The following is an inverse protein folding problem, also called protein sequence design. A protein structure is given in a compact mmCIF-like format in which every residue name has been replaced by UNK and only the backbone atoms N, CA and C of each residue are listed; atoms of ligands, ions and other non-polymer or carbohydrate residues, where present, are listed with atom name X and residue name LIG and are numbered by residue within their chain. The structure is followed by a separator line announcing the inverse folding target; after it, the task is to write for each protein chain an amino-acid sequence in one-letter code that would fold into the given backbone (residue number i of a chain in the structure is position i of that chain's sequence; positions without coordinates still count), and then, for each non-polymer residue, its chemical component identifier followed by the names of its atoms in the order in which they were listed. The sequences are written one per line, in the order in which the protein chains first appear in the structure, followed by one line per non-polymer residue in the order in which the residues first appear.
data_IF_698884782124
#
_entry.id   IF_698884782124
#
_cell.length_a   1.000
_cell.length_b   1.000
_cell.length_c   1.000
_cell.angle_alpha   90.00
_cell.angle_beta   90.00
_cell.angle_gamma   90.00
#
_symmetry.space_group_name_H-M   'P 1'
#
loop_
_entity.id
_entity.type
_entity.pdbx_description
1 polymer ?
#
# COMPACT_ATOMS: atom_id res chain seq x y z
N UNK A 1 -24.12 -4.50 15.95
CA UNK A 1 -23.95 -4.20 14.01
C UNK A 1 -23.23 -5.85 13.22
N UNK A 2 -24.31 -6.44 12.72
CA UNK A 2 -23.53 -7.20 12.25
C UNK A 2 -22.74 -7.16 10.52
N UNK A 3 -21.50 -7.89 10.82
CA UNK A 3 -20.56 -7.39 9.58
C UNK A 3 -20.84 -8.61 8.35
N UNK A 4 -19.73 -8.62 7.49
CA UNK A 4 -19.97 -8.86 6.25
C UNK A 4 -19.89 -10.29 6.16
N UNK A 5 -19.19 -10.69 7.00
CA UNK A 5 -18.37 -12.42 6.95
C UNK A 5 -20.27 -13.71 7.81
N UNK A 6 -21.11 -13.23 6.32
CA UNK A 6 -21.94 -14.09 6.85
C UNK A 6 -23.30 -14.37 5.23
N UNK A 7 -23.62 -15.30 4.77
CA UNK A 7 -24.48 -15.09 3.85
C UNK A 7 -24.97 -14.36 3.13
N UNK A 8 -25.52 -13.56 4.29
CA UNK A 8 -26.27 -12.28 3.87
C UNK A 8 -26.07 -11.09 4.59
N UNK A 9 -26.12 -9.74 4.17
CA UNK A 9 -26.26 -9.06 5.11
C UNK A 9 -27.14 -7.81 4.30
N UNK A 10 -27.44 -6.49 5.46
CA UNK A 10 -28.58 -5.75 4.81
C UNK A 10 -28.19 -4.55 5.05
N UNK A 11 -27.68 -3.90 4.28
CA UNK A 11 -26.60 -2.24 4.15
C UNK A 11 -27.31 -1.59 2.84
N UNK A 12 -26.94 -0.48 2.80
CA UNK A 12 -27.14 0.30 1.15
C UNK A 12 -26.13 0.14 0.37
N UNK A 13 -26.08 -0.40 -0.41
CA UNK A 13 -24.81 -0.59 -1.53
C UNK A 13 -25.18 -0.24 -2.70
N UNK A 14 -23.94 -0.41 -3.57
CA UNK A 14 -23.79 -0.07 -4.70
C UNK A 14 -23.55 -0.72 -5.70
N UNK A 15 -23.86 -1.01 -6.86
CA UNK A 15 -24.16 -2.34 -7.93
C UNK A 15 -22.70 -2.03 -8.54
N UNK A 16 -21.95 -3.35 -8.08
CA UNK A 16 -20.70 -3.33 -8.99
C UNK A 16 -20.89 -3.70 -10.60
N UNK A 17 -20.76 -2.50 -11.11
CA UNK A 17 -20.16 -3.01 -12.78
C UNK A 17 -18.88 -2.99 -13.34
N UNK A 18 -19.05 -4.27 -14.00
CA UNK A 18 -17.48 -4.67 -14.66
C UNK A 18 -16.15 -4.94 -13.86
N UNK A 19 -16.50 -5.94 -12.27
CA UNK A 19 -15.58 -6.50 -11.99
C UNK A 19 -16.41 -7.86 -10.98
N UNK A 20 -15.39 -9.31 -11.21
CA UNK A 20 -15.96 -10.28 -10.72
C UNK A 20 -16.07 -9.66 -9.31
N UNK A 21 -16.83 -10.54 -8.57
CA UNK A 21 -16.66 -10.75 -7.14
C UNK A 21 -15.53 -10.53 -6.30
N UNK A 22 -14.40 -11.79 -6.74
CA UNK A 22 -12.96 -11.82 -6.02
C UNK A 22 -12.13 -10.28 -6.14
N UNK A 23 -12.43 -10.07 -7.61
CA UNK A 23 -11.65 -8.46 -8.04
C UNK A 23 -12.12 -7.52 -6.87
N UNK A 24 -13.70 -7.50 -6.77
CA UNK A 24 -14.19 -6.46 -5.77
C UNK A 24 -13.90 -6.54 -4.07
N UNK A 25 -13.29 -8.18 -4.08
CA UNK A 25 -12.57 -7.91 -2.55
C UNK A 25 -11.71 -6.88 -2.27
N UNK A 26 -10.42 -6.38 -2.46
CA UNK A 26 -9.79 -5.39 -1.98
C UNK A 26 -10.99 -3.70 -2.05
N UNK A 27 -11.77 -4.03 -2.77
CA UNK A 27 -12.58 -2.20 -3.08
C UNK A 27 -12.36 -1.55 -1.49
N UNK A 28 -12.18 -1.86 -0.42
CA UNK A 28 -12.22 -1.14 0.87
C UNK A 28 -11.00 -0.71 1.09
N UNK A 29 -9.63 -1.41 0.84
CA UNK A 29 -8.65 -1.12 1.45
C UNK A 29 -8.20 0.07 -0.02
N UNK A 30 -8.69 -0.12 -1.38
CA UNK A 30 -8.68 0.71 -2.25
C UNK A 30 -9.17 1.99 -2.08
N UNK A 31 -10.43 1.98 -1.82
CA UNK A 31 -11.16 3.07 -1.63
C UNK A 31 -10.52 4.33 -0.11
N UNK A 32 -10.54 3.53 0.96
CA UNK A 32 -9.37 4.18 1.93
C UNK A 32 -8.20 4.48 1.35
N UNK A 33 -7.18 3.87 0.35
CA UNK A 33 -6.50 4.57 -0.21
C UNK A 33 -6.30 5.33 -1.11
N UNK A 34 -7.55 5.76 -2.13
CA UNK A 34 -7.37 6.81 -2.86
C UNK A 34 -7.99 8.50 -1.51
N UNK A 35 -8.55 7.80 -1.08
CA UNK A 35 -8.64 8.91 0.31
C UNK A 35 -7.65 8.74 0.67
N UNK A 36 -6.42 8.12 0.86
CA UNK A 36 -5.18 8.80 1.72
C UNK A 36 -4.32 9.53 0.95
N UNK A 37 -4.59 9.23 -0.64
CA UNK A 37 -3.98 9.80 -1.83
C UNK A 37 -4.56 11.08 -1.78
N UNK A 38 -5.60 11.82 -1.79
CA UNK A 38 -6.15 12.84 -1.66
C UNK A 38 -5.87 13.82 -0.59
N UNK A 39 -5.15 13.21 0.63
CA UNK A 39 -4.68 14.17 1.59
C UNK A 39 -3.29 14.01 1.51
N UNK A 40 -2.61 12.63 1.02
CA UNK A 40 -1.00 13.16 0.61
C UNK A 40 -0.81 14.68 0.03
N UNK A 41 -1.78 13.89 -1.22
CA UNK A 41 -2.08 15.10 -2.75
C UNK A 41 -0.11 14.83 -3.07
N UNK A 42 0.52 14.17 -3.85
CA UNK A 42 1.72 14.04 -3.95
C UNK A 42 1.91 15.02 -4.64
N UNK A 43 2.95 15.70 -4.67
CA UNK A 43 3.25 16.48 -6.24
C UNK A 43 4.24 16.11 -7.35
N UNK A 44 3.97 15.88 -8.68
CA UNK A 44 5.18 15.64 -9.27
C UNK A 44 6.95 15.67 -8.99
N UNK A 45 7.49 14.92 -9.11
CA UNK A 45 9.12 14.65 -8.36
C UNK A 45 8.82 14.13 -6.92
N UNK A 46 7.27 14.08 -6.75
CA UNK A 46 7.60 13.33 -4.78
C UNK A 46 8.33 12.06 -4.59
N UNK A 47 8.98 12.16 -3.37
CA UNK A 47 9.40 10.52 -3.07
C UNK A 47 8.66 10.40 -1.91
N UNK A 48 8.44 9.22 -1.59
CA UNK A 48 7.72 8.81 -0.15
C UNK A 48 8.66 7.35 0.36
N UNK A 49 8.05 7.32 1.14
CA UNK A 49 8.44 6.12 1.89
C UNK A 49 7.36 5.06 2.67
N UNK A 50 7.11 4.08 2.44
CA UNK A 50 5.90 3.38 2.13
C UNK A 50 6.47 2.19 3.68
N UNK A 51 5.60 2.23 4.94
CA UNK A 51 5.81 0.86 6.17
C UNK A 51 4.77 0.01 5.50
N UNK A 52 5.15 -1.32 5.40
CA UNK A 52 4.51 -2.37 5.39
C UNK A 52 4.11 -2.49 3.84
N UNK A 53 4.47 -4.08 3.58
CA UNK A 53 3.66 -4.41 2.45
C UNK A 53 2.43 -5.50 2.80
N UNK A 54 1.50 -4.87 2.88
CA UNK A 54 -0.20 -5.59 3.57
C UNK A 54 -0.79 -5.36 2.39
N UNK A 55 -1.82 -5.91 2.45
CA UNK A 55 -2.95 -5.57 1.33
C UNK A 55 -3.09 -3.96 1.08
N UNK A 56 -2.91 -3.06 2.28
CA UNK A 56 -3.48 -1.69 1.91
C UNK A 56 -1.63 -0.98 1.31
N UNK A 57 -0.47 -1.24 1.72
CA UNK A 57 0.66 -1.42 1.06
C UNK A 57 0.83 -1.59 -0.53
N UNK A 58 0.26 -3.03 -0.83
CA UNK A 58 0.18 -3.12 -2.12
C UNK A 58 -0.91 -2.21 -2.87
N UNK A 59 -1.40 -1.87 -2.85
CA UNK A 59 -2.41 -0.90 -3.19
C UNK A 59 -2.01 0.18 -3.41
N UNK A 60 -1.86 1.01 -2.20
CA UNK A 60 -1.43 2.65 -1.89
C UNK A 60 -0.02 2.58 -2.74
N UNK A 61 1.10 1.90 -3.10
CA UNK A 61 2.32 2.17 -3.43
C UNK A 61 2.23 2.05 -4.89
N UNK A 62 1.49 1.57 -5.84
CA UNK A 62 0.84 1.89 -7.29
C UNK A 62 0.51 2.86 -7.65
N UNK A 63 -0.69 3.15 -6.52
CA UNK A 63 -1.30 4.27 -6.56
C UNK A 63 -0.72 5.57 -6.48
N UNK A 64 0.49 5.66 -5.27
CA UNK A 64 1.34 6.88 -5.13
C UNK A 64 2.17 7.54 -6.63
N UNK A 65 2.28 5.86 -7.08
CA UNK A 65 2.93 6.20 -8.02
C UNK A 65 2.60 6.99 -9.30
N UNK A 66 1.51 6.44 -9.91
CA UNK A 66 0.54 7.16 -10.90
C UNK A 66 -0.10 8.68 -10.50
N UNK A 67 0.59 8.98 -9.23
CA UNK A 67 -0.17 10.61 -8.74
C UNK A 67 1.15 11.29 -8.72
N UNK A 68 2.45 10.85 -9.47
CA UNK A 68 3.07 12.19 -9.19
C UNK A 68 4.78 11.58 -8.04
N UNK A 69 4.29 10.54 -7.70
CA UNK A 69 5.52 9.52 -6.86
C UNK A 69 6.51 9.22 -7.79
N UNK A 70 7.57 9.76 -8.09
CA UNK A 70 8.65 9.60 -8.70
C UNK A 70 9.46 8.39 -8.18
N UNK A 71 9.73 8.02 -6.77
CA UNK A 71 10.75 7.71 -6.16
C UNK A 71 9.74 7.48 -4.85
N UNK A 72 9.45 5.99 -5.08
CA UNK A 72 8.51 4.84 -4.20
C UNK A 72 9.90 3.89 -3.30
N UNK A 73 9.92 3.83 -2.15
CA UNK A 73 10.91 3.45 -1.04
C UNK A 73 9.48 2.09 -0.48
N UNK A 74 10.03 0.91 -0.36
CA UNK A 74 8.78 0.37 0.22
C UNK A 74 9.83 -0.32 1.52
N UNK A 75 9.35 -0.31 2.08
CA UNK A 75 10.41 -1.19 3.73
C UNK A 75 8.91 -2.38 4.14
N UNK A 76 9.37 -3.02 4.10
CA UNK A 76 8.01 -4.34 4.85
C UNK A 76 9.65 -5.60 5.38
N UNK A 77 8.90 -6.21 6.16
CA UNK A 77 9.29 -7.79 6.83
C UNK A 77 9.75 -8.23 4.85
N UNK A 78 10.42 -9.11 5.29
CA UNK A 78 11.06 -9.97 3.64
C UNK A 78 9.73 -11.17 3.38
N UNK A 79 10.03 -12.00 2.22
CA UNK A 79 9.44 -12.97 1.84
C UNK A 79 8.14 -12.75 0.91
N UNK A 80 7.24 -13.46 1.55
CA UNK A 80 6.06 -13.60 0.23
C UNK A 80 5.47 -12.26 -0.40
N UNK A 81 5.37 -11.64 0.77
CA UNK A 81 4.43 -10.18 0.89
C UNK A 81 5.74 -8.62 -0.27
N UNK A 82 6.65 -8.89 0.32
CA UNK A 82 7.79 -8.41 -0.73
C UNK A 82 7.86 -8.70 -1.78
N UNK A 83 8.11 -10.19 -2.33
CA UNK A 83 7.54 -10.25 -3.57
C UNK A 83 6.94 -10.10 -4.53
N UNK A 84 5.45 -10.00 -3.71
CA UNK A 84 4.25 -9.44 -4.38
C UNK A 84 4.21 -7.69 -4.76
N UNK A 85 5.10 -6.86 -3.98
CA UNK A 85 5.10 -5.96 -4.51
C UNK A 85 6.26 -5.59 -5.58
N UNK A 86 7.25 -6.33 -5.55
CA UNK A 86 8.27 -6.32 -6.85
C UNK A 86 7.74 -6.58 -7.76
N UNK A 87 6.83 -8.00 -7.68
CA UNK A 87 5.89 -8.40 -9.14
C UNK A 87 4.85 -7.18 -10.10
N UNK A 88 4.46 -6.13 -8.41
CA UNK A 88 3.19 -5.61 -9.14
C UNK A 88 4.57 -3.96 -10.05
N UNK A 89 5.73 -4.14 -9.76
CA UNK A 89 6.56 -2.87 -10.00
C UNK A 89 5.88 -1.82 -9.24
N UNK A 90 5.71 -1.43 -8.12
CA UNK A 90 5.16 -0.91 -7.46
C UNK A 90 6.43 -0.06 -6.29
N UNK A 91 7.28 -0.10 -6.37
CA UNK A 91 8.13 0.52 -5.80
C UNK A 91 9.60 0.65 -6.60
N UNK A 92 10.24 1.44 -6.16
CA UNK A 92 12.26 1.57 -7.25
C UNK A 92 12.97 1.09 -6.23
N UNK A 93 12.56 1.45 -5.06
CA UNK A 93 13.69 0.87 -3.76
C UNK A 93 13.02 0.12 -2.76
N UNK A 94 13.49 -1.39 -2.42
CA UNK A 94 12.68 -2.34 -1.28
C UNK A 94 13.49 -2.57 -0.53
N UNK A 95 13.25 -2.32 0.87
CA UNK A 95 14.34 -2.85 1.85
C UNK A 95 13.48 -3.81 2.67
N UNK A 96 14.23 -4.55 2.88
CA UNK A 96 13.62 -5.34 4.12
C UNK A 96 14.05 -5.52 5.42
N UNK A 97 12.83 -5.35 6.40
CA UNK A 97 13.95 -5.20 7.73
C UNK A 97 13.68 -6.54 8.60
N UNK A 98 14.75 -6.86 9.35
CA UNK A 98 14.80 -7.91 10.17
C UNK A 98 14.24 -7.68 11.72
N UNK A 99 13.41 -8.31 12.08
CA UNK A 99 12.72 -8.25 13.44
C UNK A 99 14.20 -8.42 14.43
N UNK A 100 14.37 -8.72 14.12
CA UNK A 100 16.01 -8.70 15.59
C UNK A 100 17.11 -7.57 15.04
N UNK A 101 17.24 -6.49 14.53
CA UNK A 101 17.72 -5.64 13.80
C UNK A 101 17.28 -3.73 13.22
N UNK A 102 15.72 -4.33 13.46
CA UNK A 102 14.92 -3.34 12.54
C UNK A 102 15.46 -1.74 13.22
N UNK A 103 16.07 -1.13 14.28
CA UNK A 103 16.13 -0.37 14.78
C UNK A 103 17.50 0.16 14.43
N UNK A 104 18.62 -0.29 14.15
CA UNK A 104 19.87 -0.18 13.15
C UNK A 104 19.57 0.51 11.32
N UNK A 105 18.94 -0.55 11.27
CA UNK A 105 18.27 -0.47 9.41
C UNK A 105 16.96 0.96 9.72
N UNK A 106 16.26 1.13 10.16
CA UNK A 106 15.64 2.28 10.49
C UNK A 106 16.16 3.52 10.64
N UNK A 107 17.81 3.82 11.48
CA UNK A 107 18.47 4.65 11.92
C UNK A 107 19.66 5.01 10.32
N UNK A 108 19.66 3.68 9.99
CA UNK A 108 20.59 4.22 8.59
C UNK A 108 19.62 4.57 7.84
N UNK A 109 18.19 4.22 7.26
CA UNK A 109 17.08 4.93 6.58
C UNK A 109 17.13 6.31 6.98
N UNK A 110 17.18 6.71 8.02
CA UNK A 110 16.73 8.20 8.76
C UNK A 110 18.15 8.61 7.91
N UNK A 111 19.25 8.50 8.24
CA UNK A 111 20.18 8.90 7.83
C UNK A 111 20.65 9.15 6.26
N UNK A 112 20.30 8.26 5.14
CA UNK A 112 20.49 8.02 3.86
C UNK A 112 19.22 9.17 3.19
N UNK A 113 18.09 9.93 4.22
CA UNK A 113 17.10 10.83 3.70
C UNK A 113 16.65 11.01 5.02
N UNK A 114 17.31 12.52 5.27
CA UNK A 114 17.25 13.32 6.36
C UNK A 114 16.42 14.37 6.34
N UNK A 115 15.85 14.46 5.06
CA UNK A 115 14.51 15.44 4.58
C UNK A 115 13.54 14.84 4.22
#
# INVERSE_FOLDING_TARGET
MNGGFACYCAYPVFKIKNLSDIDATPLEPASCTAHGLDKIAPKMGSSVLIFGAGPTGLVLAPMLRQNGCCNAMVVAPGGLRMEMVRKLDAGDKYIELFRGSSQAQLNALKAENPY
#
